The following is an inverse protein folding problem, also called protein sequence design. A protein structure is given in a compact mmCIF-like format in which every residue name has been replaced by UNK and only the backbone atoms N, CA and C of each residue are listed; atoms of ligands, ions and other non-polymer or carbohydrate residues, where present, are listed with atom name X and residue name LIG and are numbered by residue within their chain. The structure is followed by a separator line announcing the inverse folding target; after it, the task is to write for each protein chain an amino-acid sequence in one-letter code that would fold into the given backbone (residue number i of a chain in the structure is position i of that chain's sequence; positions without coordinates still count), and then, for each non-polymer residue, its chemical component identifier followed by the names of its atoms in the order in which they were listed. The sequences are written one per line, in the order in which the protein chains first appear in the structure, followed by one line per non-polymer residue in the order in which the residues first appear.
data_IF_013270994185
#
_entry.id   IF_013270994185
#
_cell.length_a   1.000
_cell.length_b   1.000
_cell.length_c   1.000
_cell.angle_alpha   90.00
_cell.angle_beta   90.00
_cell.angle_gamma   90.00
#
_symmetry.space_group_name_H-M   'P 1'
#
loop_
_entity.id
_entity.type
_entity.pdbx_description
1 polymer ?
#
# COMPACT_ATOMS: atom_id res chain seq x y z
N UNK A 1 4.89 -19.82 -0.68
CA UNK A 1 4.36 -19.25 0.50
C UNK A 1 5.19 -17.57 -0.26
N UNK A 2 3.97 -16.51 -0.36
CA UNK A 2 4.89 -15.00 -0.96
C UNK A 2 5.43 -14.42 0.37
N UNK A 3 6.54 -14.38 0.85
CA UNK A 3 7.06 -13.69 2.07
C UNK A 3 6.32 -12.15 1.91
N UNK A 4 5.97 -11.59 0.99
CA UNK A 4 5.55 -10.37 0.72
C UNK A 4 3.92 -10.20 1.56
N UNK A 5 2.72 -11.01 1.13
CA UNK A 5 1.63 -11.61 2.14
C UNK A 5 1.89 -10.83 3.24
N UNK A 6 2.69 -11.95 3.99
CA UNK A 6 2.79 -12.12 5.12
C UNK A 6 3.44 -11.01 6.22
N UNK A 7 4.84 -10.03 5.25
CA UNK A 7 4.77 -9.36 5.41
C UNK A 7 4.55 -7.99 5.95
N UNK A 8 3.01 -7.54 4.59
CA UNK A 8 2.51 -6.58 4.54
C UNK A 8 1.15 -6.98 5.64
N UNK A 9 0.40 -7.92 6.11
CA UNK A 9 -0.16 -8.73 6.80
C UNK A 9 0.27 -7.82 8.52
N UNK A 10 1.50 -8.54 8.74
CA UNK A 10 2.55 -8.08 9.84
C UNK A 10 2.43 -6.27 9.90
N UNK A 11 2.82 -5.92 8.68
CA UNK A 11 3.07 -4.12 8.61
C UNK A 11 1.93 -3.39 8.87
N UNK A 12 0.69 -3.70 8.48
CA UNK A 12 -0.76 -3.23 8.49
C UNK A 12 -1.42 -3.61 9.93
N UNK A 13 -0.85 -4.90 10.57
CA UNK A 13 -1.40 -4.99 12.09
C UNK A 13 -0.68 -3.88 12.96
N UNK A 14 0.05 -3.75 12.66
CA UNK A 14 1.22 -2.54 13.28
C UNK A 14 0.48 -1.24 13.11
N UNK A 15 0.81 -0.87 11.82
CA UNK A 15 -0.02 0.23 11.29
C UNK A 15 -1.08 0.53 11.86
N UNK A 16 -2.25 -0.40 12.00
CA UNK A 16 -3.33 -0.31 12.51
C UNK A 16 -3.57 0.19 14.18
N UNK A 17 -2.60 -0.30 15.05
CA UNK A 17 -2.59 0.00 16.46
C UNK A 17 -2.02 1.83 16.51
N UNK A 18 -1.81 1.92 15.42
CA UNK A 18 -1.07 3.40 16.06
C UNK A 18 -1.33 4.67 15.19
N UNK A 19 -2.25 4.17 13.99
CA UNK A 19 -3.02 4.93 12.71
C UNK A 19 -4.44 4.63 12.57
N UNK A 20 -5.13 5.66 11.84
CA UNK A 20 -6.69 5.52 11.13
C UNK A 20 -6.28 4.72 9.94
N UNK A 21 -7.66 4.23 9.83
CA UNK A 21 -7.57 3.91 7.80
C UNK A 21 -7.42 4.69 7.25
N UNK A 22 -7.97 5.62 7.06
CA UNK A 22 -8.02 6.62 5.95
C UNK A 22 -7.09 7.96 6.48
N UNK A 23 -6.31 8.38 5.60
CA UNK A 23 -5.13 9.54 5.96
C UNK A 23 -5.72 10.81 5.46
N UNK A 24 -5.84 11.03 4.00
CA UNK A 24 -6.32 11.95 3.16
C UNK A 24 -7.60 12.49 3.67
N UNK A 25 -8.22 13.63 3.74
CA UNK A 25 -9.12 14.48 4.06
C UNK A 25 -10.23 14.09 2.65
N UNK A 26 -9.55 14.46 1.33
CA UNK A 26 -10.86 14.17 0.45
C UNK A 26 -10.28 13.26 -0.59
N UNK A 27 -11.26 12.22 -0.72
CA UNK A 27 -10.89 11.79 -2.61
C UNK A 27 -12.58 11.64 -2.68
N UNK A 28 -12.33 12.04 -4.52
CA UNK A 28 -13.82 12.06 -5.22
C UNK A 28 -14.36 10.87 -5.63
N UNK A 29 -13.18 9.88 -5.17
CA UNK A 29 -13.45 8.24 -5.39
C UNK A 29 -13.97 7.25 -3.79
N UNK A 30 -14.57 6.89 -3.64
CA UNK A 30 -14.11 5.63 -2.43
C UNK A 30 -13.11 4.82 -3.19
N UNK A 31 -12.07 4.74 -2.47
CA UNK A 31 -10.69 3.66 -2.96
C UNK A 31 -11.01 2.27 -2.67
N UNK A 32 -10.61 1.51 -3.03
CA UNK A 32 -10.91 -0.10 -2.88
C UNK A 32 -9.69 -0.45 -1.55
N UNK A 33 -8.67 -0.02 -2.04
CA UNK A 33 -7.64 0.13 -0.85
C UNK A 33 -7.24 1.07 -0.12
N UNK A 34 -7.26 0.87 1.43
CA UNK A 34 -7.29 2.36 2.08
C UNK A 34 -5.97 2.78 2.19
N UNK A 35 -5.81 4.24 2.99
CA UNK A 35 -4.58 4.84 2.47
C UNK A 35 -3.67 4.17 3.47
N UNK A 36 -4.07 3.59 4.49
CA UNK A 36 -2.63 2.92 5.72
C UNK A 36 -2.48 1.19 4.79
N UNK A 37 -3.26 0.93 4.34
CA UNK A 37 -3.57 -0.69 3.46
C UNK A 37 -2.40 -0.08 2.11
N UNK A 38 -2.13 1.13 1.54
CA UNK A 38 -1.42 1.63 0.65
C UNK A 38 0.50 2.25 0.80
N UNK A 39 -0.01 2.38 2.45
CA UNK A 39 1.73 2.53 3.33
C UNK A 39 2.20 1.34 3.48
N UNK A 40 1.20 0.62 4.26
CA UNK A 40 1.88 -0.80 4.57
C UNK A 40 2.26 -1.79 3.03
N UNK A 41 1.74 -1.49 2.19
CA UNK A 41 2.41 -1.98 0.85
C UNK A 41 3.61 -1.07 0.50
N UNK A 42 3.83 0.22 0.55
CA UNK A 42 4.80 0.95 -0.23
C UNK A 42 6.30 0.43 1.18
N UNK A 43 5.82 0.08 2.49
CA UNK A 43 6.80 -0.26 3.79
C UNK A 43 7.09 -1.57 2.81
N UNK A 44 6.65 -2.59 2.87
CA UNK A 44 6.13 -3.32 2.36
C UNK A 44 7.59 -3.62 1.57
N UNK A 45 7.35 -3.31 0.47
CA UNK A 45 8.34 -2.92 -0.49
C UNK A 45 9.60 -2.77 -0.16
N UNK A 46 9.98 -1.63 0.37
CA UNK A 46 11.52 -0.91 1.02
C UNK A 46 11.47 -2.00 2.10
N UNK A 47 10.87 -2.95 2.82
CA UNK A 47 11.40 -3.63 3.50
C UNK A 47 12.17 -5.18 3.29
N UNK A 48 11.25 -5.34 1.92
CA UNK A 48 11.53 -6.25 0.56
C UNK A 48 13.37 -5.56 -0.10
N UNK A 49 13.39 -4.73 0.09
CA UNK A 49 14.08 -4.18 -0.95
C UNK A 49 13.89 -4.10 -2.77
N UNK A 50 12.41 -3.76 -3.00
CA UNK A 50 11.97 -4.11 -4.14
C UNK A 50 12.01 -2.52 -4.41
N UNK A 51 12.68 -2.08 -5.67
CA UNK A 51 12.59 -0.62 -5.97
C UNK A 51 11.84 -0.45 -7.24
N UNK A 52 11.95 -1.63 -7.96
CA UNK A 52 10.58 -1.25 -8.88
C UNK A 52 9.29 -1.45 -9.16
N UNK A 53 8.59 -0.50 -9.04
CA UNK A 53 7.26 -0.73 -8.62
C UNK A 53 6.08 -1.73 -10.09
N UNK A 54 7.41 -2.04 -10.89
CA UNK A 54 6.96 -2.75 -12.01
C UNK A 54 7.42 -4.24 -11.19
N UNK A 55 8.25 -4.46 -10.65
CA UNK A 55 8.48 -5.46 -9.96
C UNK A 55 7.72 -6.20 -8.69
N UNK A 56 7.48 -4.99 -7.94
CA UNK A 56 6.74 -4.96 -7.05
C UNK A 56 4.98 -5.52 -7.32
N UNK A 57 4.56 -5.01 -8.35
CA UNK A 57 3.60 -5.56 -8.96
C UNK A 57 3.37 -6.41 -9.92
N UNK A 58 4.61 -7.38 -10.06
CA UNK A 58 4.58 -8.64 -10.40
C UNK A 58 4.19 -9.48 -9.31
N UNK A 59 4.90 -9.70 -8.44
CA UNK A 59 4.67 -10.41 -7.12
C UNK A 59 3.66 -9.82 -6.07
N UNK A 60 2.91 -9.09 -6.25
CA UNK A 60 1.59 -8.81 -5.65
C UNK A 60 0.41 -9.42 -5.39
N UNK A 61 -0.06 -10.19 -4.43
CA UNK A 61 -0.89 -11.13 -4.17
C UNK A 61 -2.19 -10.65 -5.15
N UNK A 62 -2.85 -11.38 -5.54
CA UNK A 62 -4.57 -11.59 -6.09
C UNK A 62 -4.96 -10.80 -5.36
N UNK A 63 -5.44 -10.52 -3.84
CA UNK A 63 -6.44 -9.77 -3.36
C UNK A 63 -5.65 -8.56 -2.84
N UNK A 64 -4.81 -7.84 -3.35
CA UNK A 64 -4.21 -6.43 -3.42
C UNK A 64 -4.24 -6.07 -4.89
N UNK A 65 -3.81 -6.92 -5.98
CA UNK A 65 -3.64 -6.56 -7.44
C UNK A 65 -5.09 -6.52 -8.02
N UNK A 66 -6.37 -6.93 -7.39
CA UNK A 66 -7.75 -6.39 -7.83
C UNK A 66 -7.99 -5.02 -7.20
N UNK A 67 -7.23 -4.95 -5.60
CA UNK A 67 -7.65 -3.33 -5.37
C UNK A 67 -7.27 -2.37 -6.09
N UNK A 68 -5.71 -2.30 -6.48
CA UNK A 68 -5.23 -1.02 -7.01
C UNK A 68 -5.05 -1.48 -8.51
N UNK A 69 -4.66 -0.43 -9.44
CA UNK A 69 -3.67 -0.14 -10.30
C UNK A 69 -2.38 0.24 -10.18
N UNK A 70 -1.73 0.01 -10.67
CA UNK A 70 -0.08 1.11 -10.56
C UNK A 70 -0.09 2.10 -10.34
N UNK A 71 -0.89 2.94 -11.06
CA UNK A 71 -0.52 4.14 -11.82
C UNK A 71 -1.42 4.66 -10.52
N UNK A 72 -2.38 4.46 -10.25
CA UNK A 72 -3.18 4.71 -9.55
C UNK A 72 -2.44 4.91 -7.84
N UNK A 73 -2.13 3.46 -7.51
CA UNK A 73 -0.73 3.34 -6.52
C UNK A 73 0.60 4.41 -6.35
N UNK A 74 1.00 4.91 -7.39
CA UNK A 74 2.05 6.06 -7.33
C UNK A 74 1.88 7.32 -7.17
N UNK A 75 0.45 7.32 -7.71
CA UNK A 75 -0.55 8.61 -7.43
C UNK A 75 -0.90 9.11 -6.02
N UNK A 76 -1.38 8.03 -5.40
CA UNK A 76 -1.72 7.94 -4.55
C UNK A 76 -0.55 8.03 -3.19
N UNK A 77 0.63 7.50 -3.54
CA UNK A 77 1.39 7.03 -2.86
C UNK A 77 2.27 8.32 -2.55
N UNK A 78 2.85 9.80 -3.65
CA UNK A 78 3.24 10.39 -3.56
C UNK A 78 2.02 11.59 -3.28
N UNK A 79 0.75 11.54 -2.85
CA UNK A 79 -0.27 12.33 -2.69
C UNK A 79 0.23 12.36 -1.41
N UNK A 80 0.42 11.42 -0.59
CA UNK A 80 0.70 10.64 0.78
C UNK A 80 1.90 11.22 1.05
N UNK A 81 2.74 11.44 0.78
CA UNK A 81 3.81 11.78 1.13
C UNK A 81 3.81 13.36 1.12
N UNK A 82 3.12 13.96 0.18
CA UNK A 82 3.29 15.49 0.51
C UNK A 82 2.05 16.00 1.06
N UNK A 83 1.53 15.34 1.80
CA UNK A 83 0.58 15.49 2.70
C UNK A 83 0.75 15.59 4.19
N UNK A 84 1.84 14.86 4.52
CA UNK A 84 2.23 14.72 5.92
C UNK A 84 3.72 15.41 6.27
#
# INVERSE_FOLDING_TARGET
MNNLSANYERILEVLRKISKDQLLPYQRREPKLCDLELISLSLTAEFMGIDSENDLFRKLPEMIYTKIERSVYNRRRRRLANEL
#
